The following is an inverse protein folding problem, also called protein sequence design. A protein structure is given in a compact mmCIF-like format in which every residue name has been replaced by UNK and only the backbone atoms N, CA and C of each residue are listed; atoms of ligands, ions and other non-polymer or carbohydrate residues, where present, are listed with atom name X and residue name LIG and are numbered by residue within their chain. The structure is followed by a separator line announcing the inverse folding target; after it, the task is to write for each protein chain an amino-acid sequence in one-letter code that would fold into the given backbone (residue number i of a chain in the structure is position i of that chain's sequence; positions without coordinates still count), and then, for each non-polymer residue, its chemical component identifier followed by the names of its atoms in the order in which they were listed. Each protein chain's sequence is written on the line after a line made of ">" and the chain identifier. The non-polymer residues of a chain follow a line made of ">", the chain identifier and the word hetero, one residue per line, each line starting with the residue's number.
data_IF_981014104074
#
_entry.id   IF_981014104074
#
_cell.length_a   1.000
_cell.length_b   1.000
_cell.length_c   1.000
_cell.angle_alpha   90.00
_cell.angle_beta   90.00
_cell.angle_gamma   90.00
#
_symmetry.space_group_name_H-M   'P 1'
#
loop_
_entity.id
_entity.type
_entity.pdbx_description
1 polymer ?
#
# COMPACT_ATOMS: atom_id res chain seq x y z
N UNK A 1 4.57 -17.46 12.05
CA UNK A 1 5.15 -17.30 11.00
C UNK A 1 5.87 -15.86 11.12
N UNK A 2 6.82 -15.17 10.73
CA UNK A 2 7.61 -13.85 10.39
C UNK A 2 7.57 -13.03 9.18
N UNK A 3 6.57 -12.33 8.81
CA UNK A 3 5.95 -12.12 7.37
C UNK A 3 6.77 -10.42 7.41
N UNK A 4 7.35 -9.86 6.66
CA UNK A 4 7.69 -8.84 5.71
C UNK A 4 6.83 -7.84 4.88
N UNK A 5 6.26 -6.89 5.15
CA UNK A 5 5.61 -6.15 4.13
C UNK A 5 5.76 -4.46 3.80
N UNK A 6 6.71 -4.22 2.68
CA UNK A 6 7.20 -2.99 2.67
C UNK A 6 5.93 -2.23 1.78
N UNK A 7 5.27 -1.12 1.71
CA UNK A 7 4.32 -0.57 0.82
C UNK A 7 4.84 0.39 0.02
N UNK A 8 4.81 0.85 -1.26
CA UNK A 8 5.63 1.55 -2.21
C UNK A 8 4.23 2.32 -2.95
N UNK A 9 4.48 3.07 -3.28
CA UNK A 9 3.38 4.21 -4.15
C UNK A 9 3.48 5.47 -3.63
N UNK A 10 2.62 6.58 -4.65
CA UNK A 10 2.89 7.91 -4.57
C UNK A 10 2.79 8.81 -3.03
N UNK A 11 3.98 10.12 -2.95
CA UNK A 11 3.12 10.58 -2.42
C UNK A 11 1.74 10.73 -1.93
N UNK A 12 1.29 10.83 -0.16
CA UNK A 12 -0.11 10.99 0.08
C UNK A 12 -1.21 10.17 -0.38
N UNK A 13 -0.99 8.85 -1.06
CA UNK A 13 -1.86 8.02 -2.00
C UNK A 13 -2.31 7.29 -0.95
N UNK A 14 -1.96 7.16 0.32
CA UNK A 14 -2.60 6.80 2.17
C UNK A 14 -1.40 5.45 2.43
N UNK A 15 -0.14 5.16 2.17
CA UNK A 15 0.80 3.74 2.73
C UNK A 15 0.87 4.42 4.83
N UNK A 16 1.10 5.29 4.77
CA UNK A 16 1.21 5.73 6.31
C UNK A 16 -0.24 5.59 7.40
N UNK A 17 -1.24 5.96 6.64
CA UNK A 17 -2.44 6.16 7.33
C UNK A 17 -2.89 4.43 7.10
N UNK A 18 -2.67 3.68 6.28
CA UNK A 18 -2.86 1.87 6.25
C UNK A 18 -1.80 1.24 7.65
N UNK A 19 -1.11 1.61 7.64
CA UNK A 19 0.16 0.91 8.50
C UNK A 19 0.04 1.35 10.15
N UNK A 20 -0.34 2.78 10.13
CA UNK A 20 -1.15 3.21 11.52
C UNK A 20 -2.48 2.46 12.05
N UNK A 21 -3.40 2.47 11.11
CA UNK A 21 -4.97 1.74 11.35
C UNK A 21 -4.16 0.60 11.70
N UNK A 22 -3.32 -0.60 10.81
CA UNK A 22 -2.89 -1.92 11.25
C UNK A 22 -2.52 -2.12 12.00
N UNK A 23 -1.62 -1.34 12.73
CA UNK A 23 -0.53 -1.52 13.47
C UNK A 23 -0.74 -1.07 15.31
N UNK A 24 -1.64 0.13 14.92
CA UNK A 24 -1.85 0.97 16.18
C UNK A 24 -3.43 0.99 16.58
N UNK A 25 -4.39 1.05 15.77
CA UNK A 25 -5.68 0.67 15.65
C UNK A 25 -6.15 2.75 15.58
N UNK A 26 -5.59 3.29 14.95
CA UNK A 26 -5.29 4.86 14.77
C UNK A 26 -5.11 5.38 13.23
N UNK A 27 -6.03 6.09 13.03
CA UNK A 27 -5.81 7.31 11.93
C UNK A 27 -5.05 8.53 11.97
N UNK A 28 -4.25 8.53 11.04
CA UNK A 28 -3.44 9.94 10.90
C UNK A 28 -4.40 11.01 10.73
N UNK A 29 -5.17 11.81 11.83
CA UNK A 29 -5.74 13.51 11.17
C UNK A 29 -4.96 14.24 10.35
N UNK A 30 -3.48 14.18 10.44
CA UNK A 30 -2.81 15.65 9.82
C UNK A 30 -1.84 14.69 8.90
N UNK A 31 -1.55 15.34 7.48
CA UNK A 31 -0.58 14.57 7.01
C UNK A 31 0.94 14.77 7.38
N UNK A 32 1.97 13.87 8.00
CA UNK A 32 3.09 14.07 7.72
C UNK A 32 4.17 13.27 7.02
N UNK A 33 4.93 14.10 6.11
CA UNK A 33 5.31 13.36 5.39
C UNK A 33 6.68 12.12 5.51
N UNK A 34 6.27 10.92 5.40
CA UNK A 34 7.24 9.60 5.83
C UNK A 34 8.49 9.87 5.09
N UNK A 35 9.80 9.93 6.36
CA UNK A 35 11.09 9.56 5.51
C UNK A 35 11.08 8.11 5.59
N UNK A 36 11.25 7.65 6.79
CA UNK A 36 11.32 6.47 6.65
C UNK A 36 10.61 5.53 8.05
N UNK A 37 9.41 4.77 8.17
CA UNK A 37 9.60 3.96 9.63
C UNK A 37 9.49 2.45 9.81
N UNK A 38 8.83 1.86 10.53
CA UNK A 38 9.08 0.10 10.56
C UNK A 38 8.33 0.15 11.86
N UNK A 39 6.58 -0.73 11.54
CA UNK A 39 6.05 -0.69 12.59
C UNK A 39 5.93 -2.43 12.70
N UNK A 40 5.47 -3.00 13.64
CA UNK A 40 5.08 -4.73 13.95
C UNK A 40 3.18 -4.75 14.53
N UNK A 41 2.98 -5.59 13.39
CA UNK A 41 1.26 -6.13 13.38
C UNK A 41 1.34 -7.26 14.34
N UNK A 42 0.48 -8.00 14.74
CA UNK A 42 0.22 -9.21 14.85
C UNK A 42 -0.78 -9.55 13.98
N UNK A 43 -1.06 -10.38 13.21
CA UNK A 43 -2.63 -11.21 12.55
C UNK A 43 -2.57 -12.22 13.59
N UNK A 44 -3.72 -12.69 13.53
CA UNK A 44 -4.25 -13.89 14.08
C UNK A 44 -5.29 -14.15 13.36
N UNK A 45 -5.31 -15.05 12.15
CA UNK A 45 -6.31 -16.20 12.11
C UNK A 45 -6.66 -17.09 12.60
N UNK A 46 -7.67 -18.57 12.62
CA UNK A 46 -8.22 -19.52 13.63
C UNK A 46 -7.45 -20.28 13.69
N UNK A 47 -6.74 -20.54 12.42
CA UNK A 47 -5.50 -21.59 12.55
C UNK A 47 -4.02 -21.11 12.82
N UNK A 48 -3.61 -19.63 12.24
CA UNK A 48 -2.51 -19.04 12.41
C UNK A 48 -2.08 -17.73 13.22
N UNK A 49 -0.97 -17.90 13.63
CA UNK A 49 -0.31 -16.10 13.86
C UNK A 49 0.80 -15.98 13.30
N UNK A 50 0.51 -15.09 12.64
CA UNK A 50 1.39 -14.18 11.54
C UNK A 50 1.73 -12.97 12.39
N UNK A 51 3.11 -12.81 12.42
CA UNK A 51 3.60 -11.11 12.69
C UNK A 51 4.34 -10.63 11.31
N UNK A 52 3.92 -9.26 11.61
CA UNK A 52 3.85 -8.31 10.10
C UNK A 52 4.90 -7.76 10.66
N UNK A 53 6.19 -7.21 9.73
CA UNK A 53 7.18 -6.42 9.97
C UNK A 53 6.48 -5.59 8.65
N UNK A 54 6.00 -4.31 9.24
CA UNK A 54 5.95 -3.47 8.16
C UNK A 54 6.62 -2.26 7.46
N UNK A 55 6.99 -1.85 6.87
CA UNK A 55 7.86 -1.05 6.08
C UNK A 55 7.12 0.01 5.34
N UNK A 56 7.16 1.24 6.02
CA UNK A 56 6.45 2.58 5.41
C UNK A 56 7.63 3.00 4.33
N UNK A 57 7.67 3.81 3.08
CA UNK A 57 8.60 4.30 2.52
C UNK A 57 8.13 5.58 2.11
N UNK A 58 9.15 7.02 1.92
CA UNK A 58 8.64 8.40 1.10
C UNK A 58 8.06 7.46 0.30
N UNK A 59 7.09 8.48 -0.65
CA UNK A 59 6.48 8.91 -2.04
C UNK A 59 7.53 9.86 -2.64
N UNK A 60 7.96 10.46 -1.83
CA UNK A 60 9.15 11.74 -2.44
C UNK A 60 10.60 11.39 -2.50
N UNK A 61 10.70 10.56 -3.75
CA UNK A 61 12.20 10.72 -4.78
C UNK A 61 13.16 9.02 -4.32
N UNK A 62 12.83 7.95 -5.46
CA UNK A 62 13.78 7.42 -5.96
C UNK A 62 14.30 6.32 -5.22
N UNK A 63 14.23 6.36 -4.05
CA UNK A 63 15.09 4.81 -2.80
C UNK A 63 14.55 3.75 -2.96
N UNK A 64 14.73 3.19 -4.09
CA UNK A 64 14.49 1.42 -4.05
C UNK A 64 14.91 0.63 -2.93
N UNK A 65 13.69 0.29 -2.20
CA UNK A 65 13.92 -0.66 -1.20
C UNK A 65 12.81 -1.93 -0.85
N UNK A 66 12.57 -3.02 -1.81
CA UNK A 66 11.52 -3.88 -1.79
C UNK A 66 11.78 -4.66 -0.53
N UNK A 67 10.33 -5.18 0.04
CA UNK A 67 10.35 -6.71 -0.05
C UNK A 67 9.43 -7.26 0.83
N UNK A 68 8.81 -8.14 0.51
CA UNK A 68 7.64 -8.85 1.02
C UNK A 68 7.45 -10.34 1.18
N UNK A 69 7.19 -11.46 1.89
CA UNK A 69 6.99 -12.48 2.26
C UNK A 69 6.24 -13.15 3.59
N UNK A 70 5.42 -13.60 3.69
CA UNK A 70 4.50 -14.38 2.71
C UNK A 70 2.63 -14.39 3.32
N UNK A 71 2.61 -15.35 3.74
CA UNK A 71 2.30 -16.92 3.05
C UNK A 71 1.01 -17.37 2.48
N UNK A 72 0.86 -18.56 1.30
CA UNK A 72 -0.37 -18.53 0.59
C UNK A 72 -0.69 -19.10 -0.32
N UNK A 73 -2.03 -19.84 -0.81
CA UNK A 73 -1.96 -19.77 -2.35
C UNK A 73 -2.45 -18.70 -3.20
N UNK A 74 -2.35 -18.76 -4.54
CA UNK A 74 -3.41 -17.86 -5.07
C UNK A 74 -2.63 -16.76 -6.22
N UNK A 75 -1.92 -17.04 -7.47
CA UNK A 75 -1.61 -16.34 -8.46
C UNK A 75 -3.30 -15.55 -9.05
N UNK A 76 -2.97 -14.55 -8.91
CA UNK A 76 -3.65 -13.34 -10.00
C UNK A 76 -4.20 -11.95 -9.70
N UNK A 77 -3.68 -10.96 -9.87
CA UNK A 77 -4.18 -9.41 -10.09
C UNK A 77 -3.03 -8.32 -10.63
N UNK A 78 -2.64 -8.78 -11.56
CA UNK A 78 -1.93 -7.56 -11.54
C UNK A 78 -2.18 -6.63 -12.62
N UNK A 79 -3.10 -6.57 -12.56
CA UNK A 79 -4.04 -5.28 -13.63
C UNK A 79 -3.69 -3.63 -12.85
N UNK A 80 -2.98 -2.90 -13.46
CA UNK A 80 -3.11 -1.37 -13.50
C UNK A 80 -1.89 -1.48 -12.72
N UNK A 81 -0.76 -2.15 -11.85
CA UNK A 81 0.52 -1.11 -11.46
C UNK A 81 1.21 -0.10 -12.62
N UNK A 82 1.21 1.10 -12.31
CA UNK A 82 1.97 1.89 -12.71
C UNK A 82 2.95 1.04 -13.34
N UNK A 83 3.75 1.55 -14.67
CA UNK A 83 5.32 0.58 -15.31
C UNK A 83 6.14 0.44 -14.46
N UNK A 84 6.26 2.05 -13.89
CA UNK A 84 7.76 2.35 -13.09
C UNK A 84 7.61 1.88 -11.24
N UNK A 85 6.34 1.42 -10.81
CA UNK A 85 6.63 0.30 -9.77
C UNK A 85 6.78 -0.90 -10.00
N UNK A 86 6.32 -1.41 -11.02
CA UNK A 86 6.42 -2.96 -11.47
C UNK A 86 7.88 -3.02 -11.59
N UNK A 87 8.17 -2.22 -12.97
CA UNK A 87 9.74 -2.44 -13.23
C UNK A 87 11.05 -2.46 -12.16
N UNK A 88 10.66 -1.34 -11.20
CA UNK A 88 11.82 -1.11 -9.97
C UNK A 88 11.64 -2.48 -8.74
N UNK A 89 10.40 -3.06 -8.51
CA UNK A 89 9.79 -4.35 -7.86
C UNK A 89 10.84 -5.77 -8.90
N UNK A 90 10.45 -6.02 -9.88
CA UNK A 90 10.82 -6.85 -10.26
C UNK A 90 12.50 -7.14 -10.59
N UNK A 91 12.91 -5.47 -10.49
CA UNK A 91 14.82 -5.61 -10.72
C UNK A 91 15.33 -5.82 -9.62
N UNK A 92 15.17 -5.37 -8.90
CA UNK A 92 15.41 -5.71 -7.13
C UNK A 92 14.97 -7.41 -6.14
N UNK A 93 13.23 -7.76 -6.92
CA UNK A 93 13.19 -8.79 -6.30
C UNK A 93 12.42 -9.67 -7.30
N UNK A 94 13.17 -10.27 -8.22
CA UNK A 94 12.38 -10.86 -9.50
C UNK A 94 11.16 -11.63 -9.05
N UNK A 95 10.99 -12.58 -8.39
CA UNK A 95 10.49 -13.77 -6.95
C UNK A 95 9.49 -12.93 -6.21
N UNK A 96 9.34 -12.17 -5.58
CA UNK A 96 8.16 -11.29 -5.27
C UNK A 96 7.06 -11.19 -5.53
N UNK A 97 6.10 -11.23 -4.29
CA UNK A 97 4.54 -11.81 -4.87
C UNK A 97 4.67 -10.15 -4.61
N UNK A 98 3.51 -9.18 -5.41
CA UNK A 98 3.07 -7.82 -5.50
C UNK A 98 1.61 -8.06 -5.37
N UNK A 99 1.00 -7.15 -4.87
CA UNK A 99 -0.07 -6.62 -4.12
C UNK A 99 -0.82 -5.64 -4.76
N UNK A 100 -1.72 -5.33 -5.54
CA UNK A 100 -1.91 -3.56 -5.76
C UNK A 100 -3.50 -3.55 -4.64
N UNK A 101 -2.84 -2.44 -4.36
CA UNK A 101 -3.81 -2.06 -3.08
C UNK A 101 -4.36 -0.86 -2.98
N UNK A 102 -5.86 -0.99 -3.34
CA UNK A 102 -6.90 0.42 -3.80
C UNK A 102 -7.12 1.20 -2.43
N UNK A 103 -6.46 2.54 -2.30
CA UNK A 103 -6.60 3.40 -1.06
C UNK A 103 -7.96 4.42 -0.94
N UNK A 104 -7.93 4.71 -0.53
CA UNK A 104 -9.30 5.87 0.01
C UNK A 104 -10.34 5.58 -1.20
N UNK A 105 -11.06 4.52 -0.40
CA UNK A 105 -12.59 3.96 -1.52
C UNK A 105 -13.84 4.53 -0.90
N UNK A 106 -13.48 5.37 0.22
CA UNK A 106 -14.37 6.21 0.56
C UNK A 106 -14.47 7.65 -0.29
N UNK A 107 -13.46 7.78 -0.98
CA UNK A 107 -13.49 9.28 -1.79
C UNK A 107 -14.44 8.59 -3.03
N UNK A 108 -14.58 7.50 -3.66
CA UNK A 108 -15.38 7.58 -4.54
C UNK A 108 -16.77 7.52 -4.28
N UNK A 109 -16.98 7.76 -3.34
CA UNK A 109 -18.86 8.62 -3.32
C UNK A 109 -18.69 9.97 -3.02
N UNK A 110 -17.36 10.97 -2.49
CA UNK A 110 -17.19 12.20 -2.01
C UNK A 110 -17.63 12.95 -3.15
N UNK A 111 -18.81 14.05 -2.74
CA UNK A 111 -19.17 14.92 -3.68
C UNK A 111 -17.66 16.24 -4.02
N UNK A 112 -16.99 16.04 -3.04
CA UNK A 112 -15.91 17.00 -3.65
C UNK A 112 -14.82 16.94 -4.89
N UNK A 113 -14.66 15.88 -4.34
CA UNK A 113 -13.45 14.84 -4.94
C UNK A 113 -14.41 14.30 -6.38
N UNK A 114 -15.79 13.79 -6.39
CA UNK A 114 -16.26 13.67 -7.84
C UNK A 114 -16.11 15.11 -8.57
N UNK A 115 -16.69 16.08 -8.33
CA UNK A 115 -16.58 17.53 -8.95
C UNK A 115 -15.17 17.91 -9.26
N UNK A 116 -13.75 17.61 -8.66
CA UNK A 116 -12.73 17.86 -9.10
C UNK A 116 -12.26 16.86 -10.45
N UNK A 117 -12.50 15.65 -10.29
CA UNK A 117 -12.36 14.49 -10.96
C UNK A 117 -12.96 14.66 -12.19
N UNK A 118 -14.56 15.65 -12.22
CA UNK A 118 -15.18 16.08 -13.48
C UNK A 118 -14.37 17.07 -14.12
N UNK A 119 -13.75 17.78 -13.33
CA UNK A 119 -13.22 19.44 -13.94
C UNK A 119 -11.97 18.50 -14.78
N UNK A 120 -11.51 17.37 -14.06
CA UNK A 120 -10.10 17.24 -15.09
C UNK A 120 -10.70 16.02 -16.03
N UNK A 121 -11.70 15.74 -16.55
CA UNK A 121 -12.79 15.01 -17.08
C UNK A 121 -12.29 13.30 -17.04
N UNK A 122 -12.15 13.23 -15.48
CA UNK A 122 -11.84 11.75 -14.80
C UNK A 122 -13.06 11.34 -14.48
N UNK A 123 -13.16 10.26 -13.91
CA UNK A 123 -14.00 9.42 -13.46
C UNK A 123 -13.43 7.93 -12.19
N UNK A 124 -13.90 7.54 -11.14
CA UNK A 124 -13.74 6.97 -10.38
C UNK A 124 -13.51 5.82 -10.92
N UNK A 125 -12.15 4.98 -10.70
CA UNK A 125 -12.42 2.91 -10.89
C UNK A 125 -13.49 2.49 -10.59
N UNK A 126 -14.19 2.24 -11.75
CA UNK A 126 -15.31 0.91 -11.19
C UNK A 126 -14.45 -0.58 -11.33
N UNK A 127 -15.40 -1.37 -10.56
CA UNK A 127 -15.31 -2.87 -10.50
C UNK A 127 -15.57 -3.76 -11.42
#
# INVERSE_FOLDING_TARGET
>A
ARCKLVLVGDVQCGKTAMLQVLAKDCYPETYVPTVFENYTACLASEEQRVELSLWDTSGTGGRRAVHLWGAGGGSEQLCALPPQWKTEILDYCPNTRVLLIGCKTDLRTDLSTLLELSHQKQAPISY
#
